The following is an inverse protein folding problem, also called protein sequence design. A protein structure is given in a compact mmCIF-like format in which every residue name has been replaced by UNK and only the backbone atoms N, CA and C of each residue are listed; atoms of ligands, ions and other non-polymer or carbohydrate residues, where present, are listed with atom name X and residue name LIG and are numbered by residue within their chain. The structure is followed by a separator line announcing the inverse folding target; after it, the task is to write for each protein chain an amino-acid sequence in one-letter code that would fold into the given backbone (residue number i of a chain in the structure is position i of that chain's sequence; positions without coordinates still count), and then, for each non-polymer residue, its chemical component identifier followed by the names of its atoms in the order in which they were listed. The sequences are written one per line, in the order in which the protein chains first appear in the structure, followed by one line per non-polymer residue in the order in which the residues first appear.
data_IF_726802549325
#
_entry.id   IF_726802549325
#
_cell.length_a   1.000
_cell.length_b   1.000
_cell.length_c   1.000
_cell.angle_alpha   90.00
_cell.angle_beta   90.00
_cell.angle_gamma   90.00
#
_symmetry.space_group_name_H-M   'P 1'
#
loop_
_entity.id
_entity.type
_entity.pdbx_description
1 polymer ?
#
# COMPACT_ATOMS: atom_id res chain seq x y z
N UNK A 1 -63.57 38.82 25.55
CA UNK A 1 -62.09 37.92 25.78
C UNK A 1 -61.39 38.54 24.85
N UNK A 2 -60.14 38.72 24.92
CA UNK A 2 -59.28 39.45 23.71
C UNK A 2 -58.55 38.69 23.53
N UNK A 3 -57.81 37.45 22.60
CA UNK A 3 -56.96 37.09 21.99
C UNK A 3 -55.63 37.50 22.03
N UNK A 4 -54.47 37.56 22.86
CA UNK A 4 -53.43 38.18 21.97
C UNK A 4 -52.41 37.45 21.17
N UNK A 5 -52.08 37.20 20.09
CA UNK A 5 -51.42 36.69 19.08
C UNK A 5 -49.83 37.01 19.80
N UNK A 6 -48.85 36.11 20.63
CA UNK A 6 -47.60 36.24 20.21
C UNK A 6 -46.91 36.04 19.55
N UNK A 7 -46.75 36.23 18.50
CA UNK A 7 -45.57 36.23 17.43
C UNK A 7 -44.11 36.08 18.20
N UNK A 8 -43.52 34.78 17.94
CA UNK A 8 -42.40 34.40 18.05
C UNK A 8 -41.45 34.38 17.29
N UNK A 9 -40.80 36.11 16.76
CA UNK A 9 -39.56 35.69 16.32
C UNK A 9 -38.50 35.05 16.30
N UNK A 10 -38.40 33.65 15.48
CA UNK A 10 -37.23 32.69 15.53
C UNK A 10 -36.07 33.40 14.63
N UNK A 11 -34.70 34.04 15.71
CA UNK A 11 -33.90 34.65 15.06
C UNK A 11 -32.89 32.93 14.40
N UNK A 12 -32.39 32.83 13.26
CA UNK A 12 -31.99 31.48 13.22
C UNK A 12 -30.33 32.23 13.19
N UNK A 13 -29.57 31.96 14.32
CA UNK A 13 -27.97 31.80 13.85
C UNK A 13 -27.56 30.99 12.39
N UNK A 14 -27.48 31.59 11.19
CA UNK A 14 -26.41 30.91 10.14
C UNK A 14 -25.01 31.03 10.60
N UNK A 15 -24.65 29.73 10.80
CA UNK A 15 -22.98 29.65 11.11
C UNK A 15 -22.28 29.12 10.38
N UNK A 16 -22.05 30.46 9.25
CA UNK A 16 -21.18 30.11 7.54
C UNK A 16 -20.34 29.45 8.51
N UNK A 17 -19.89 28.28 8.73
CA UNK A 17 -18.38 27.61 8.73
C UNK A 17 -17.55 28.07 7.31
N UNK A 18 -16.22 28.36 7.83
CA UNK A 18 -15.43 28.66 6.62
C UNK A 18 -14.91 27.39 6.67
N UNK A 19 -15.09 26.62 5.23
CA UNK A 19 -14.76 25.38 5.11
C UNK A 19 -13.25 25.61 4.33
N UNK A 20 -12.71 25.35 5.21
CA UNK A 20 -10.72 25.49 5.04
C UNK A 20 -10.74 24.76 4.12
N UNK A 21 -10.87 24.35 2.89
CA UNK A 21 -10.14 23.44 1.65
C UNK A 21 -8.34 23.47 2.03
N UNK A 22 -7.89 22.12 1.81
CA UNK A 22 -6.33 22.19 1.82
C UNK A 22 -6.14 23.21 0.63
N UNK A 23 -4.99 24.12 1.02
CA UNK A 23 -4.44 25.15 -0.15
C UNK A 23 -3.58 24.18 -1.36
N UNK A 24 -3.71 24.79 -2.55
CA UNK A 24 -2.97 24.08 -3.63
C UNK A 24 -2.41 24.76 -3.63
N UNK A 25 -0.62 24.08 -4.26
CA UNK A 25 0.49 24.19 -4.75
C UNK A 25 0.10 25.25 -5.62
N UNK A 26 1.44 26.45 -5.94
CA UNK A 26 1.46 27.35 -7.15
C UNK A 26 1.85 26.27 -8.09
N UNK A 27 1.32 26.95 -9.07
CA UNK A 27 1.34 26.10 -10.33
C UNK A 27 3.12 26.16 -11.23
N UNK A 28 3.64 27.23 -10.49
CA UNK A 28 5.35 27.10 -10.60
C UNK A 28 6.47 26.32 -10.02
N UNK A 29 5.83 25.67 -8.93
CA UNK A 29 6.98 24.63 -8.21
C UNK A 29 6.71 23.35 -8.73
N UNK A 30 7.82 23.21 -8.75
CA UNK A 30 8.70 21.76 -8.95
C UNK A 30 9.71 21.08 -8.12
N UNK A 31 10.01 19.75 -8.14
CA UNK A 31 11.09 19.10 -7.43
C UNK A 31 11.54 19.51 -5.83
N UNK A 32 12.44 20.05 -5.63
CA UNK A 32 12.65 20.30 -4.30
C UNK A 32 11.63 21.77 -3.53
N UNK A 33 11.69 22.41 -4.88
CA UNK A 33 10.48 23.91 -4.11
C UNK A 33 8.97 23.08 -4.00
N UNK A 34 8.39 22.60 -4.59
CA UNK A 34 6.71 21.55 -4.77
C UNK A 34 7.25 20.72 -3.34
N UNK A 35 8.01 19.78 -2.77
CA UNK A 35 8.31 19.22 -2.52
C UNK A 35 8.18 20.37 -1.01
N UNK A 36 9.10 20.89 -0.40
CA UNK A 36 8.82 21.54 0.39
C UNK A 36 7.31 22.69 0.74
N UNK A 37 7.00 22.73 -0.29
CA UNK A 37 5.46 23.12 -0.25
C UNK A 37 4.64 22.55 0.53
N UNK A 38 4.32 21.43 -0.29
CA UNK A 38 3.67 19.99 0.36
C UNK A 38 4.13 19.93 1.63
N UNK A 39 4.99 19.53 2.40
CA UNK A 39 5.32 19.32 3.39
C UNK A 39 4.98 20.39 4.65
N UNK A 40 5.69 21.78 3.73
CA UNK A 40 4.91 22.76 5.09
C UNK A 40 2.98 23.00 5.00
N UNK A 41 2.13 22.70 4.14
CA UNK A 41 0.92 23.00 3.83
C UNK A 41 -0.05 21.26 4.25
N UNK A 42 0.76 20.78 4.28
CA UNK A 42 -0.01 19.46 3.60
C UNK A 42 0.33 17.89 5.19
N UNK A 43 1.62 18.27 5.42
CA UNK A 43 2.41 17.60 6.20
C UNK A 43 2.78 17.38 7.69
N UNK A 44 3.08 19.06 7.97
CA UNK A 44 4.21 19.24 9.02
C UNK A 44 2.78 19.69 10.03
N UNK A 45 2.57 18.81 10.87
CA UNK A 45 1.50 19.40 12.16
C UNK A 45 0.24 18.62 11.91
N UNK A 46 -0.03 18.08 10.24
CA UNK A 46 -0.98 17.12 10.30
C UNK A 46 -0.64 15.63 9.99
N UNK A 47 0.39 15.22 9.58
CA UNK A 47 0.84 13.66 9.71
C UNK A 47 1.39 13.19 10.95
N UNK A 48 0.46 12.02 11.81
CA UNK A 48 1.05 11.36 12.48
C UNK A 48 1.45 9.97 12.13
N UNK A 49 2.48 9.74 12.51
CA UNK A 49 2.94 8.22 11.63
C UNK A 49 2.53 6.69 13.25
N UNK A 50 2.00 5.90 12.82
CA UNK A 50 1.42 5.24 13.49
C UNK A 50 2.31 4.27 14.04
N UNK A 51 3.96 4.01 12.90
CA UNK A 51 5.25 3.03 13.11
C UNK A 51 4.60 2.01 12.26
N UNK A 52 5.83 1.38 11.88
CA UNK A 52 5.84 0.47 11.20
C UNK A 52 5.13 -0.81 11.39
N UNK A 53 5.62 -1.49 12.74
CA UNK A 53 4.38 -2.35 13.78
C UNK A 53 3.21 -2.17 13.84
N UNK A 54 2.73 -0.77 13.37
CA UNK A 54 0.94 -0.93 13.12
C UNK A 54 0.23 -0.50 12.38
N UNK A 55 1.40 -0.05 10.97
CA UNK A 55 0.80 -0.46 9.26
C UNK A 55 0.68 -1.76 9.30
N UNK A 56 2.07 -2.19 9.67
CA UNK A 56 1.67 -4.06 8.98
C UNK A 56 0.37 -4.69 9.89
N UNK A 57 0.18 -4.22 11.02
CA UNK A 57 -0.42 -4.99 11.70
C UNK A 57 -2.23 -4.31 10.98
N UNK A 58 -2.44 -3.31 10.40
CA UNK A 58 -3.59 -2.70 9.94
C UNK A 58 -3.31 -3.30 8.30
N UNK A 59 -2.49 -3.79 7.89
CA UNK A 59 -1.91 -4.91 6.74
C UNK A 59 -3.10 -5.34 6.44
N UNK A 60 -2.25 -6.32 7.34
CA UNK A 60 -2.44 -8.02 7.69
C UNK A 60 -4.28 -8.30 7.72
N UNK A 61 -4.61 -7.68 9.16
CA UNK A 61 -6.03 -7.70 9.96
C UNK A 61 -6.90 -6.95 9.03
N UNK A 62 -6.67 -6.15 8.07
CA UNK A 62 -7.81 -5.10 8.11
C UNK A 62 -7.84 -4.53 6.28
N UNK A 63 -6.55 -4.38 5.72
CA UNK A 63 -6.63 -3.57 4.46
C UNK A 63 -6.60 -4.88 3.30
N UNK A 64 -5.23 -5.67 3.69
CA UNK A 64 -5.42 -6.80 2.87
C UNK A 64 -6.05 -8.05 3.58
N UNK A 65 -6.71 -8.11 4.21
CA UNK A 65 -7.32 -9.35 4.46
C UNK A 65 -8.90 -9.15 4.18
N UNK A 66 -9.17 -10.01 3.48
CA UNK A 66 -10.16 -9.97 2.71
C UNK A 66 -11.01 -11.58 2.95
N UNK A 67 -12.28 -11.52 3.65
CA UNK A 67 -12.91 -12.72 4.46
C UNK A 67 -12.13 -13.94 4.52
N UNK A 68 -11.42 -12.89 6.03
CA UNK A 68 -10.31 -13.99 7.06
C UNK A 68 -8.77 -14.56 5.72
N UNK A 69 -8.94 -14.29 5.22
CA UNK A 69 -7.59 -14.50 4.14
C UNK A 69 -6.71 -13.40 3.43
N UNK A 70 -5.52 -13.81 3.65
CA UNK A 70 -4.63 -12.85 2.91
C UNK A 70 -3.67 -13.55 1.63
N UNK A 71 -3.68 -12.81 0.53
CA UNK A 71 -3.19 -13.34 -0.47
C UNK A 71 -1.78 -12.67 -0.70
N UNK A 72 -0.86 -13.39 -0.90
CA UNK A 72 0.91 -12.98 -1.09
C UNK A 72 0.62 -12.20 -2.59
N UNK A 73 1.41 -11.11 -2.63
CA UNK A 73 1.32 -10.32 -4.40
C UNK A 73 2.03 -10.84 -5.20
N UNK A 74 3.35 -11.34 -4.98
CA UNK A 74 4.27 -12.41 -5.56
C UNK A 74 4.11 -13.57 -6.16
N UNK A 75 3.04 -14.58 -5.31
CA UNK A 75 2.88 -16.27 -5.77
C UNK A 75 1.95 -16.33 -5.87
N UNK A 76 0.60 -15.37 -4.96
CA UNK A 76 -0.49 -15.68 -5.38
C UNK A 76 -1.20 -16.67 -3.75
N UNK A 77 0.06 -16.89 -3.42
CA UNK A 77 -0.27 -17.83 -2.29
C UNK A 77 -1.37 -17.47 -0.86
N UNK A 78 -2.39 -18.29 -0.73
CA UNK A 78 -3.37 -17.63 0.27
C UNK A 78 -2.67 -18.36 1.47
N UNK A 79 -3.31 -17.52 2.43
CA UNK A 79 -3.40 -17.56 3.89
C UNK A 79 -4.30 -17.39 4.91
N UNK A 80 -4.80 -18.31 5.51
CA UNK A 80 -5.46 -18.42 6.25
C UNK A 80 -5.18 -17.14 7.87
N UNK A 81 -6.13 -15.92 7.85
CA UNK A 81 -5.82 -15.23 9.27
C UNK A 81 -7.24 -14.44 9.09
N UNK A 82 -7.47 -14.13 10.54
CA UNK A 82 -8.49 -14.09 11.22
C UNK A 82 -8.70 -12.25 10.57
N UNK A 83 -9.74 -11.87 10.11
CA UNK A 83 -10.12 -10.54 10.42
C UNK A 83 -10.10 -9.71 11.76
N UNK A 84 -9.75 -8.48 11.72
CA UNK A 84 -9.83 -7.75 13.58
C UNK A 84 -8.75 -8.06 14.07
N UNK A 85 -7.87 -9.34 13.63
CA UNK A 85 -6.61 -9.56 14.51
C UNK A 85 -5.72 -8.52 15.04
N UNK A 86 -4.77 -8.67 16.01
CA UNK A 86 -3.59 -7.34 16.21
C UNK A 86 -2.58 -8.51 15.96
N UNK A 87 -2.37 -9.10 15.29
CA UNK A 87 -0.79 -10.48 15.03
C UNK A 87 -0.29 -9.18 13.76
N UNK A 88 1.35 -9.09 13.57
CA UNK A 88 1.98 -8.51 12.45
C UNK A 88 2.96 -9.68 11.85
N UNK A 89 3.18 -11.09 12.55
CA UNK A 89 3.92 -11.50 11.43
C UNK A 89 2.91 -12.98 10.68
N UNK A 90 2.47 -12.70 10.05
CA UNK A 90 1.69 -14.32 9.51
C UNK A 90 1.99 -14.75 8.49
N UNK A 91 3.33 -15.50 9.57
CA UNK A 91 4.10 -17.05 8.51
C UNK A 91 3.20 -17.59 7.80
N UNK A 92 4.03 -18.16 7.04
CA UNK A 92 5.11 -17.77 6.17
C UNK A 92 4.89 -16.60 5.43
N UNK A 93 4.50 -15.87 5.54
CA UNK A 93 4.11 -14.30 5.16
C UNK A 93 5.32 -13.09 5.74
N UNK A 94 5.57 -12.48 5.25
CA UNK A 94 6.41 -11.05 5.42
C UNK A 94 5.83 -9.95 4.90
N UNK A 95 5.80 -8.93 5.30
CA UNK A 95 6.03 -7.63 4.13
C UNK A 95 6.98 -7.41 3.87
N UNK A 96 6.42 -7.30 2.03
CA UNK A 96 6.75 -6.88 1.44
C UNK A 96 7.24 -4.93 1.13
N UNK A 97 8.23 -3.93 0.78
CA UNK A 97 8.24 -2.77 0.77
C UNK A 97 8.25 -2.70 -1.23
N UNK A 98 7.49 -2.33 -1.87
CA UNK A 98 7.55 -1.90 -3.19
C UNK A 98 8.68 -0.97 -3.56
N UNK A 99 8.79 0.25 -3.24
CA UNK A 99 9.92 1.03 -3.05
C UNK A 99 10.79 0.29 -1.80
N UNK A 100 12.03 -0.39 -2.15
CA UNK A 100 12.87 -1.14 -1.11
C UNK A 100 13.32 -0.02 0.20
N UNK A 101 13.06 -0.26 0.97
CA UNK A 101 13.57 0.39 2.15
C UNK A 101 14.88 0.70 2.63
N UNK A 102 15.46 0.26 1.47
CA UNK A 102 17.18 0.66 1.00
C UNK A 102 17.28 1.83 0.37
N UNK A 103 16.02 2.64 -0.04
CA UNK A 103 16.26 3.31 -0.90
C UNK A 103 16.40 4.90 -0.34
N UNK A 104 15.64 4.78 1.29
CA UNK A 104 15.33 5.73 2.21
C UNK A 104 15.65 5.23 3.33
N UNK A 105 16.68 4.80 3.39
CA UNK A 105 17.26 4.20 4.93
C UNK A 105 16.69 3.70 6.16
N UNK A 106 15.60 2.63 5.70
CA UNK A 106 14.38 2.47 6.11
C UNK A 106 13.80 4.04 7.16
N UNK A 107 13.53 5.05 6.55
CA UNK A 107 13.24 6.18 7.44
C UNK A 107 11.59 6.03 7.45
N UNK A 108 11.20 7.06 8.35
CA UNK A 108 9.87 7.30 8.46
C UNK A 108 9.57 8.61 7.54
N UNK A 109 8.23 8.68 7.02
CA UNK A 109 6.89 8.11 7.10
C UNK A 109 7.04 6.66 6.00
N UNK A 110 7.67 6.51 5.19
CA UNK A 110 7.97 5.77 4.11
C UNK A 110 8.18 4.24 4.37
N UNK A 111 8.85 4.03 5.55
CA UNK A 111 8.96 2.62 6.19
C UNK A 111 7.55 2.22 7.10
N UNK A 112 6.58 3.02 6.93
CA UNK A 112 5.03 2.70 7.60
C UNK A 112 3.92 3.37 6.49
N UNK A 113 4.68 3.67 5.33
CA UNK A 113 3.11 3.83 4.58
C UNK A 113 2.57 2.83 4.22
N UNK A 114 1.43 2.67 4.20
CA UNK A 114 0.35 1.24 3.90
C UNK A 114 0.62 1.42 2.60
N UNK A 115 0.41 2.42 1.63
CA UNK A 115 0.42 2.05 0.12
C UNK A 115 1.57 1.58 -0.57
N UNK A 116 2.34 1.47 0.22
CA UNK A 116 3.57 0.23 -0.27
C UNK A 116 4.16 -0.54 0.27
N UNK A 117 3.17 -1.00 1.51
CA UNK A 117 3.35 -2.20 1.86
C UNK A 117 2.55 -3.66 1.39
N UNK A 118 3.12 -4.53 1.51
CA UNK A 118 1.92 -5.46 0.65
C UNK A 118 2.52 -6.90 1.51
N UNK A 119 1.11 -7.79 1.86
CA UNK A 119 1.97 -9.58 2.40
C UNK A 119 2.52 -10.06 1.49
N UNK A 120 3.59 -10.42 1.46
CA UNK A 120 4.79 -11.31 0.57
C UNK A 120 5.04 -12.67 1.15
N UNK A 121 5.09 -13.60 0.35
CA UNK A 121 5.58 -15.05 0.52
C UNK A 121 7.30 -14.76 1.04
N UNK A 122 7.38 -15.14 2.40
CA UNK A 122 8.90 -14.88 2.55
C UNK A 122 10.19 -14.87 1.36
N UNK A 123 10.01 -16.04 0.89
CA UNK A 123 10.51 -16.53 0.12
C UNK A 123 10.81 -15.97 -1.04
N UNK A 124 9.45 -15.68 -1.58
CA UNK A 124 10.03 -14.24 -3.02
C UNK A 124 9.70 -13.24 -3.06
N UNK A 125 9.47 -13.15 -1.67
CA UNK A 125 10.30 -11.31 -1.04
C UNK A 125 11.71 -11.45 -1.33
N UNK A 126 12.31 -12.47 -0.12
CA UNK A 126 13.38 -12.65 -0.44
C UNK A 126 14.34 -12.64 -2.02
N UNK A 127 13.51 -13.32 -2.81
CA UNK A 127 14.23 -13.61 -4.39
C UNK A 127 14.42 -12.26 -4.89
N UNK A 128 12.47 -11.19 -4.68
CA UNK A 128 13.07 -9.95 -5.28
C UNK A 128 13.88 -8.65 -4.35
N UNK A 129 14.28 -9.04 -3.86
CA UNK A 129 15.45 -8.25 -2.75
C UNK A 129 15.04 -6.98 -2.82
N UNK A 130 16.23 -5.89 -3.24
CA UNK A 130 15.96 -4.32 -3.91
C UNK A 130 15.98 -4.64 -5.21
N UNK A 131 15.79 -5.46 -5.99
CA UNK A 131 16.07 -5.11 -7.67
C UNK A 131 14.91 -4.75 -7.89
N UNK A 132 15.13 -4.08 -9.11
CA UNK A 132 14.25 -3.48 -10.03
C UNK A 132 13.37 -4.15 -11.04
N UNK A 133 11.78 -3.94 -10.68
CA UNK A 133 10.71 -4.32 -11.69
C UNK A 133 10.89 -4.40 -12.86
N UNK A 134 11.28 -5.39 -13.79
CA UNK A 134 11.13 -5.35 -15.23
C UNK A 134 10.12 -6.62 -15.92
N UNK A 135 9.76 -6.08 -17.15
CA UNK A 135 9.27 -7.02 -18.09
C UNK A 135 10.14 -7.96 -18.68
N UNK A 136 10.02 -9.55 -18.05
CA UNK A 136 11.34 -10.41 -18.07
C UNK A 136 10.50 -11.28 -19.33
N UNK A 137 11.48 -11.39 -20.39
CA UNK A 137 10.98 -11.99 -21.48
C UNK A 137 11.08 -13.93 -20.92
N UNK A 138 9.99 -14.68 -21.47
CA UNK A 138 9.76 -16.12 -20.48
C UNK A 138 11.06 -16.90 -20.66
N UNK A 139 11.82 -16.84 -22.03
CA UNK A 139 12.79 -17.38 -22.29
C UNK A 139 14.12 -17.20 -21.55
N UNK A 140 14.32 -16.08 -20.94
CA UNK A 140 15.54 -15.79 -19.66
C UNK A 140 14.88 -15.92 -18.62
N UNK A 141 13.62 -16.02 -17.98
CA UNK A 141 13.34 -16.29 -17.16
C UNK A 141 13.79 -17.80 -15.89
N UNK A 142 14.25 -17.29 -15.11
CA UNK A 142 15.67 -18.37 -14.48
C UNK A 142 15.05 -19.00 -13.44
N UNK A 143 13.34 -18.10 -12.80
CA UNK A 143 12.65 -19.26 -11.72
C UNK A 143 11.18 -18.27 -11.84
N UNK A 144 10.71 -19.12 -11.99
CA UNK A 144 8.97 -18.69 -11.80
C UNK A 144 8.26 -19.18 -10.77
N UNK A 145 7.39 -18.04 -9.85
CA UNK A 145 7.13 -18.29 -8.45
C UNK A 145 5.80 -18.20 -8.76
N UNK A 146 4.92 -19.25 -7.97
CA UNK A 146 3.42 -19.35 -7.76
C UNK A 146 3.51 -20.03 -6.75
N UNK A 147 1.99 -19.61 -5.44
CA UNK A 147 1.83 -20.47 -4.46
C UNK A 147 2.82 -21.17 -3.39
N UNK A 148 3.99 -19.64 -2.92
CA UNK A 148 4.73 -20.07 -2.12
C UNK A 148 5.89 -20.84 -2.36
N UNK A 149 6.26 -21.36 -4.04
CA UNK A 149 7.38 -21.90 -4.35
C UNK A 149 7.52 -21.33 -5.81
N UNK A 150 9.16 -22.23 -6.30
CA UNK A 150 9.37 -21.70 -7.43
C UNK A 150 9.35 -22.73 -8.22
N UNK A 151 9.82 -22.93 -9.90
CA UNK A 151 10.01 -23.47 -10.49
C UNK A 151 11.06 -22.86 -11.24
N UNK A 152 12.09 -23.66 -12.20
CA UNK A 152 12.31 -23.52 -13.34
C UNK A 152 12.53 -23.53 -14.66
N UNK A 153 11.46 -24.71 -14.71
CA UNK A 153 10.67 -24.98 -16.15
C UNK A 153 9.32 -23.95 -16.56
N UNK A 154 9.19 -23.41 -17.19
CA UNK A 154 8.54 -22.55 -18.16
C UNK A 154 7.14 -22.97 -17.92
N UNK A 155 6.54 -22.15 -17.31
CA UNK A 155 5.03 -22.66 -17.35
C UNK A 155 4.18 -22.58 -18.54
N UNK A 156 3.06 -23.49 -18.24
CA UNK A 156 2.13 -23.47 -19.39
C UNK A 156 1.46 -21.86 -19.96
N UNK A 157 1.47 -21.61 -21.09
CA UNK A 157 0.78 -20.39 -21.29
C UNK A 157 -0.35 -20.24 -20.95
N UNK A 158 -1.41 -20.99 -20.39
CA UNK A 158 -2.92 -21.00 -19.63
C UNK A 158 -2.47 -20.64 -18.48
N UNK A 159 -1.51 -20.41 -17.73
CA UNK A 159 -1.44 -19.88 -16.82
C UNK A 159 -0.05 -19.45 -16.47
N UNK A 160 0.91 -19.00 -17.22
CA UNK A 160 2.12 -17.95 -17.44
C UNK A 160 1.75 -17.06 -16.82
N UNK A 161 0.66 -16.26 -16.75
CA UNK A 161 0.42 -14.87 -15.76
C UNK A 161 0.21 -15.21 -14.91
N UNK A 162 0.09 -15.87 -14.12
CA UNK A 162 0.15 -16.59 -12.40
C UNK A 162 1.27 -16.40 -11.64
N UNK A 163 2.52 -16.41 -13.08
CA UNK A 163 3.84 -16.58 -11.93
C UNK A 163 4.07 -15.17 -11.76
N UNK A 164 4.89 -14.51 -10.73
CA UNK A 164 5.82 -13.67 -10.78
C UNK A 164 7.32 -14.43 -11.49
N UNK A 165 8.35 -13.87 -12.09
CA UNK A 165 9.41 -14.23 -12.81
C UNK A 165 10.89 -13.60 -12.04
N UNK A 166 11.98 -14.58 -12.58
CA UNK A 166 13.28 -13.96 -11.51
C UNK A 166 14.45 -14.19 -12.93
N UNK A 167 14.89 -13.12 -12.88
CA UNK A 167 16.17 -13.16 -14.13
C UNK A 167 17.32 -12.39 -12.67
N UNK A 168 18.34 -12.77 -12.75
CA UNK A 168 19.62 -12.18 -12.36
C UNK A 168 19.45 -10.83 -12.09
N UNK A 169 18.68 -10.05 -11.03
CA UNK A 169 19.01 -8.94 -10.35
C UNK A 169 17.47 -8.12 -10.93
N UNK A 170 16.54 -9.07 -11.82
CA UNK A 170 15.22 -8.24 -11.97
C UNK A 170 14.39 -9.37 -11.64
N UNK A 171 13.08 -8.45 -11.25
CA UNK A 171 11.84 -9.48 -10.71
C UNK A 171 10.69 -8.38 -11.53
N UNK A 172 9.97 -9.74 -11.86
CA UNK A 172 8.66 -9.45 -12.57
C UNK A 172 7.62 -9.91 -12.02
N UNK A 173 6.31 -9.10 -11.32
CA UNK A 173 5.18 -9.22 -10.31
C UNK A 173 4.32 -10.25 -11.43
N UNK A 174 3.76 -11.01 -11.03
CA UNK A 174 2.72 -11.34 -11.51
C UNK A 174 1.55 -10.50 -12.10
N UNK A 175 0.97 -10.86 -13.56
CA UNK A 175 0.38 -9.79 -14.33
C UNK A 175 -0.57 -9.17 -13.29
N UNK A 176 -1.26 -9.80 -12.30
CA UNK A 176 -2.37 -9.28 -11.68
C UNK A 176 -1.80 -8.37 -10.82
N UNK A 177 -0.44 -7.73 -10.58
CA UNK A 177 -0.19 -7.24 -9.78
C UNK A 177 1.03 -5.75 -10.14
N UNK A 178 0.79 -6.11 -11.77
CA UNK A 178 1.32 -5.11 -12.59
C UNK A 178 0.42 -4.36 -12.33
N UNK A 179 1.22 -2.63 -12.40
CA UNK A 179 0.10 -1.37 -12.18
C UNK A 179 -0.20 -1.07 -10.68
N UNK A 180 0.38 -2.34 -9.73
CA UNK A 180 -0.22 -2.26 -8.24
C UNK A 180 1.51 -2.30 -7.77
N UNK A 181 2.43 -1.94 -8.23
CA UNK A 181 3.90 -2.40 -8.22
C UNK A 181 4.79 -1.11 -8.46
#
# INVERSE_FOLDING_TARGET
MKIQRVSILLIGLFFFGLLYSQPTPPGNLSGSSLRSWLKSNWYNGYHNTLGYTNARRKMYNFIDNKNNTITDVYTGYVKNWNYGGSGTNPQPLNAEHTVPQSFFSSAEPMRSDIHQLFPCYNSANSSRSNYPFADIADNQTTRWWRNGSYQTNKPSASVIAQYSEYKYGFFEPRESQKGNT
#
